data_IF_117378919816
#
_entry.id   IF_117378919816
#
_cell.length_a   1.000
_cell.length_b   1.000
_cell.length_c   1.000
_cell.angle_alpha   90.00
_cell.angle_beta   90.00
_cell.angle_gamma   90.00
#
_symmetry.space_group_name_H-M   'P 1'
#
loop_
_entity.id
_entity.type
_entity.pdbx_description
1 polymer ?
#
# COMPACT_ATOMS: atom_id res chain seq x y z
N UNK A 1 15.29 -8.71 -2.10
CA UNK A 1 16.28 -9.52 -3.53
C UNK A 1 17.81 -9.22 -3.14
N UNK A 2 18.47 -10.14 -3.26
CA UNK A 2 20.09 -10.20 -3.03
C UNK A 2 20.39 -10.18 -4.17
N UNK A 3 20.82 -9.22 -4.38
CA UNK A 3 21.78 -8.99 -5.87
C UNK A 3 22.94 -9.86 -5.64
N UNK A 4 23.34 -10.94 -6.25
CA UNK A 4 24.18 -12.02 -5.95
C UNK A 4 25.18 -11.15 -7.18
N UNK A 5 26.68 -11.15 -6.88
CA UNK A 5 27.65 -10.70 -7.71
C UNK A 5 28.36 -11.68 -8.38
N UNK A 6 27.92 -12.99 -8.43
CA UNK A 6 28.22 -14.08 -9.29
C UNK A 6 29.63 -15.43 -8.58
N UNK A 7 29.69 -14.75 -7.25
CA UNK A 7 30.57 -15.40 -6.48
C UNK A 7 29.78 -16.37 -5.26
N UNK A 8 29.87 -17.97 -5.10
CA UNK A 8 29.23 -18.85 -4.89
C UNK A 8 29.17 -19.44 -3.55
N UNK A 9 30.73 -18.82 -3.16
CA UNK A 9 31.56 -19.14 -1.63
C UNK A 9 31.06 -18.90 -0.66
N UNK A 10 30.24 -17.38 -0.54
CA UNK A 10 29.62 -16.54 0.94
C UNK A 10 28.52 -17.31 1.74
N UNK A 11 28.53 -17.18 2.81
CA UNK A 11 26.77 -17.69 3.71
C UNK A 11 26.23 -16.74 3.31
N UNK A 12 24.82 -16.65 3.15
CA UNK A 12 23.85 -16.07 3.11
C UNK A 12 23.67 -14.67 3.64
N UNK A 13 24.47 -14.93 4.94
CA UNK A 13 24.93 -13.49 5.98
C UNK A 13 25.91 -12.40 5.63
N UNK A 14 26.41 -12.72 4.69
CA UNK A 14 28.07 -12.24 4.39
C UNK A 14 27.66 -11.31 2.93
N UNK A 15 26.49 -11.61 2.50
CA UNK A 15 25.92 -11.10 1.23
C UNK A 15 25.94 -9.68 1.09
N UNK A 16 27.11 -9.33 0.77
CA UNK A 16 26.53 -7.25 0.61
C UNK A 16 24.95 -6.92 0.22
N UNK A 17 24.46 -6.57 0.85
CA UNK A 17 23.50 -5.56 0.32
C UNK A 17 23.33 -4.25 0.08
N UNK A 18 24.65 -4.13 -1.25
CA UNK A 18 25.08 -2.92 -1.62
C UNK A 18 23.73 -2.93 -2.84
N UNK A 19 23.32 -2.07 -3.76
CA UNK A 19 22.84 -1.95 -4.84
C UNK A 19 23.19 -1.67 -6.14
N UNK A 20 22.79 -1.89 -7.19
CA UNK A 20 23.30 -1.92 -8.21
C UNK A 20 22.46 -0.98 -9.08
N UNK A 21 23.06 -0.20 -10.12
CA UNK A 21 22.48 0.82 -10.93
C UNK A 21 22.81 0.37 -12.38
N UNK A 22 21.81 -0.43 -13.20
CA UNK A 22 22.22 -0.44 -14.90
C UNK A 22 21.72 0.90 -16.04
N UNK A 23 22.41 1.52 -16.17
CA UNK A 23 21.98 2.43 -17.60
C UNK A 23 21.92 2.19 -18.83
N UNK A 24 20.83 1.93 -19.38
CA UNK A 24 20.78 1.82 -20.85
C UNK A 24 20.07 2.51 -21.67
N UNK A 25 20.20 2.57 -22.85
CA UNK A 25 19.98 3.62 -23.82
C UNK A 25 18.06 3.69 -23.56
N UNK A 26 17.85 5.07 -22.82
CA UNK A 26 16.14 5.46 -22.61
C UNK A 26 15.87 4.38 -21.16
N UNK A 27 16.58 3.93 -20.28
CA UNK A 27 16.36 3.28 -19.19
C UNK A 27 17.91 3.11 -18.11
N UNK A 28 17.00 3.19 -16.99
CA UNK A 28 17.61 3.25 -15.53
C UNK A 28 17.44 2.16 -14.50
N UNK A 29 18.02 1.11 -14.33
CA UNK A 29 17.18 -0.20 -13.05
C UNK A 29 18.18 0.03 -12.12
N UNK A 30 17.47 0.01 -11.36
CA UNK A 30 18.03 -0.20 -9.50
C UNK A 30 17.27 -1.61 -9.41
N UNK A 31 18.31 -2.35 -8.22
CA UNK A 31 18.11 -3.49 -7.45
C UNK A 31 19.59 -3.19 -6.47
N UNK A 32 18.39 -3.80 -5.28
CA UNK A 32 18.89 -4.02 -4.02
C UNK A 32 18.78 -2.87 -3.05
N UNK A 33 19.78 -2.30 -2.56
CA UNK A 33 19.49 -1.49 -1.35
C UNK A 33 18.92 -1.58 -0.19
N UNK A 34 19.16 -0.86 1.19
CA UNK A 34 18.09 -0.98 2.28
C UNK A 34 17.12 0.49 2.12
N UNK A 35 16.07 0.07 3.10
CA UNK A 35 15.62 0.91 3.24
C UNK A 35 15.77 2.14 3.64
N UNK A 36 16.75 2.57 4.75
CA UNK A 36 17.22 3.44 5.55
C UNK A 36 18.08 4.47 4.25
N UNK A 37 18.39 3.71 3.31
CA UNK A 37 19.09 4.90 2.18
C UNK A 37 18.36 5.02 1.34
N UNK A 38 17.22 5.06 1.26
CA UNK A 38 16.02 5.52 0.54
C UNK A 38 16.81 6.34 -0.34
N UNK A 39 16.74 7.76 0.26
CA UNK A 39 16.67 8.91 0.30
C UNK A 39 18.53 9.11 -0.73
N UNK A 40 19.37 8.56 -0.48
CA UNK A 40 20.58 8.94 -1.71
C UNK A 40 20.51 8.00 -2.59
N UNK A 41 20.04 7.03 -2.56
CA UNK A 41 19.91 5.70 -3.72
C UNK A 41 18.49 6.08 -4.52
N UNK A 42 17.65 7.03 -4.24
CA UNK A 42 16.49 7.88 -5.38
C UNK A 42 17.09 9.40 -6.04
N UNK A 43 18.15 9.93 -5.34
CA UNK A 43 18.83 11.06 -5.83
C UNK A 43 20.17 10.29 -6.77
N UNK A 44 20.52 9.07 -6.34
CA UNK A 44 21.23 9.05 -7.46
C UNK A 44 20.62 8.26 -8.86
N UNK A 45 19.55 7.68 -8.36
CA UNK A 45 18.90 7.66 -9.71
C UNK A 45 18.11 8.39 -10.61
N UNK A 46 17.82 9.50 -9.94
CA UNK A 46 17.62 10.70 -10.36
C UNK A 46 18.69 10.90 -11.24
N UNK A 47 19.56 11.36 -10.73
CA UNK A 47 20.68 12.12 -11.46
C UNK A 47 21.41 11.27 -12.15
N UNK A 48 21.31 9.85 -12.44
CA UNK A 48 21.40 8.84 -13.65
C UNK A 48 20.59 9.24 -14.54
N UNK A 49 19.38 9.01 -14.56
CA UNK A 49 18.29 9.67 -15.05
C UNK A 49 18.23 11.44 -15.63
N UNK A 50 18.76 12.37 -15.31
CA UNK A 50 19.10 13.77 -15.74
C UNK A 50 19.34 13.83 -17.03
N UNK A 51 19.99 12.82 -17.63
CA UNK A 51 20.51 13.38 -19.30
C UNK A 51 19.25 13.25 -20.08
N UNK A 52 17.79 12.14 -19.52
CA UNK A 52 17.10 11.46 -20.50
C UNK A 52 16.21 12.48 -20.58
N UNK A 53 15.95 13.43 -19.18
CA UNK A 53 15.04 14.24 -18.83
C UNK A 53 15.58 15.50 -19.45
N UNK A 54 16.43 15.82 -19.36
CA UNK A 54 16.50 17.32 -20.00
C UNK A 54 16.94 18.48 -18.66
N UNK A 55 16.98 17.68 -17.53
CA UNK A 55 16.94 18.46 -16.16
C UNK A 55 18.80 18.08 -15.18
N UNK A 56 18.77 19.22 -14.54
CA UNK A 56 19.39 18.96 -13.62
C UNK A 56 18.63 18.40 -12.25
N UNK A 57 19.23 17.69 -11.42
CA UNK A 57 19.27 17.03 -10.30
C UNK A 57 19.73 17.36 -9.22
N UNK A 58 19.20 18.11 -8.04
CA UNK A 58 20.00 18.77 -6.93
C UNK A 58 19.11 18.02 -5.39
N UNK A 59 19.76 17.57 -4.62
CA UNK A 59 19.06 17.41 -3.57
C UNK A 59 18.85 18.50 -2.73
N UNK A 60 17.94 19.05 -2.19
CA UNK A 60 17.92 20.42 -1.41
C UNK A 60 17.45 20.29 0.01
N UNK A 61 17.82 18.81 0.21
CA UNK A 61 17.33 18.77 2.09
C UNK A 61 15.96 18.47 2.41
N UNK A 62 14.98 18.95 1.49
CA UNK A 62 13.83 18.99 2.10
C UNK A 62 13.20 17.88 2.80
N UNK A 63 12.57 17.46 3.58
CA UNK A 63 11.67 16.27 3.92
C UNK A 63 10.84 16.04 2.91
N UNK A 64 10.95 14.87 2.66
CA UNK A 64 10.14 13.81 1.44
C UNK A 64 8.94 13.59 2.66
N UNK A 65 8.44 13.53 3.47
CA UNK A 65 7.35 13.25 4.10
C UNK A 65 7.01 14.48 5.28
N UNK A 66 5.59 15.24 4.55
CA UNK A 66 5.00 16.20 5.22
C UNK A 66 4.83 16.36 6.56
N UNK A 67 4.74 16.97 7.78
CA UNK A 67 4.60 16.93 9.12
C UNK A 67 3.17 16.19 9.04
N UNK A 68 2.70 15.61 10.04
CA UNK A 68 1.20 15.08 10.15
C UNK A 68 0.69 15.12 11.31
N UNK A 69 -0.13 16.41 10.87
CA UNK A 69 -1.53 16.88 12.09
C UNK A 69 -1.92 15.79 12.99
N UNK A 70 -2.67 15.84 14.38
CA UNK A 70 -2.81 15.01 14.72
C UNK A 70 -4.77 15.22 14.41
N UNK A 71 -5.46 14.18 13.79
CA UNK A 71 -7.03 14.51 13.03
C UNK A 71 -7.86 14.65 14.50
N UNK A 72 -8.20 15.78 14.78
CA UNK A 72 -9.18 15.64 15.44
C UNK A 72 -10.80 15.14 15.11
N UNK A 73 -10.84 14.38 15.18
CA UNK A 73 -11.92 12.88 14.69
C UNK A 73 -12.37 12.77 15.69
N UNK A 74 -13.66 13.24 16.21
CA UNK A 74 -14.58 12.55 16.98
C UNK A 74 -14.94 11.50 17.40
N UNK A 75 -15.21 10.48 18.50
CA UNK A 75 -15.66 9.21 18.71
C UNK A 75 -14.20 8.09 18.35
N UNK A 76 -12.77 8.59 17.99
CA UNK A 76 -11.85 7.96 17.68
C UNK A 76 -10.82 8.33 19.38
N UNK A 77 -10.43 7.29 19.76
CA UNK A 77 -9.01 7.31 20.46
C UNK A 77 -7.71 7.71 20.08
N UNK A 78 -6.92 8.24 21.42
CA UNK A 78 -5.89 8.94 20.55
C UNK A 78 -4.48 8.24 19.28
N UNK A 79 -4.81 6.66 19.85
CA UNK A 79 -3.85 5.39 19.12
C UNK A 79 -4.62 5.70 17.96
N UNK A 80 -6.04 5.59 17.72
CA UNK A 80 -6.63 5.36 16.53
C UNK A 80 -6.25 6.30 15.51
N UNK A 81 -6.25 7.73 15.79
CA UNK A 81 -6.33 9.30 15.57
C UNK A 81 -4.35 8.76 15.11
N UNK A 82 -3.83 8.43 15.75
CA UNK A 82 -2.18 8.45 15.73
C UNK A 82 -1.78 7.78 14.21
N UNK A 83 -2.82 6.53 14.08
CA UNK A 83 -2.33 5.10 13.32
C UNK A 83 -2.88 5.70 11.80
N UNK A 84 -4.17 6.74 11.87
CA UNK A 84 -4.88 7.33 10.93
C UNK A 84 -4.16 8.49 10.30
N UNK A 85 -3.59 8.96 11.27
CA UNK A 85 -2.17 9.81 10.79
C UNK A 85 -1.22 9.65 9.95
N UNK A 86 -0.33 8.59 10.57
CA UNK A 86 0.76 8.27 10.11
C UNK A 86 0.13 7.22 8.71
N UNK A 87 -0.82 6.66 8.45
CA UNK A 87 -0.68 5.87 7.50
C UNK A 87 -1.43 6.68 6.28
N UNK A 88 -2.80 8.15 6.31
CA UNK A 88 -3.02 9.01 5.37
C UNK A 88 -2.55 10.15 5.17
N UNK A 89 -1.64 10.54 5.81
CA UNK A 89 -0.45 11.95 5.83
C UNK A 89 -1.43 13.13 5.23
N UNK A 90 -1.35 13.54 3.88
CA UNK A 90 -1.87 14.30 3.60
C UNK A 90 -3.51 14.29 3.22
N UNK A 91 -3.96 12.58 3.20
CA UNK A 91 -5.08 12.51 2.74
C UNK A 91 -6.05 12.38 3.35
N UNK A 92 -5.82 12.75 4.88
CA UNK A 92 -6.26 12.44 5.91
C UNK A 92 -7.24 13.33 5.82
N UNK A 93 -7.53 14.22 5.34
CA UNK A 93 -8.44 15.59 5.33
C UNK A 93 -9.55 14.92 4.10
N UNK A 94 -9.48 14.02 3.55
CA UNK A 94 -10.39 13.52 2.73
C UNK A 94 -10.93 11.84 3.15
N UNK A 95 -9.84 11.57 3.78
CA UNK A 95 -11.07 10.17 4.89
C UNK A 95 -11.45 10.55 5.89
N UNK A 96 -11.35 11.73 6.36
CA UNK A 96 -11.88 12.81 7.82
C UNK A 96 -13.40 12.98 6.94
N UNK A 97 -13.88 13.11 5.84
CA UNK A 97 -14.93 13.70 5.03
C UNK A 97 -15.72 12.32 4.81
N UNK A 98 -15.22 11.15 4.51
CA UNK A 98 -15.36 9.66 4.51
C UNK A 98 -16.15 9.01 5.96
N UNK A 99 -15.36 9.54 7.21
CA UNK A 99 -15.65 9.06 8.30
C UNK A 99 -16.87 10.11 8.81
N UNK A 100 -16.79 11.53 8.68
CA UNK A 100 -18.09 12.44 8.96
C UNK A 100 -19.19 11.59 8.29
N UNK A 101 -19.22 10.53 7.38
CA UNK A 101 -20.00 10.14 6.29
C UNK A 101 -20.95 9.49 7.09
N UNK A 102 -19.58 8.48 7.01
CA UNK A 102 -19.67 6.29 7.19
C UNK A 102 -19.93 6.42 8.88
N UNK A 103 -18.67 7.19 9.65
CA UNK A 103 -19.15 6.73 11.01
C UNK A 103 -17.63 6.60 11.20
N UNK A 104 -17.21 5.95 12.54
CA UNK A 104 -16.13 5.45 13.08
C UNK A 104 -15.81 4.48 13.83
N UNK A 105 -16.89 3.38 13.25
CA UNK A 105 -17.31 1.73 12.95
C UNK A 105 -16.10 1.16 12.31
N UNK A 106 -16.09 -0.12 13.03
CA UNK A 106 -14.45 -0.69 12.79
C UNK A 106 -14.95 -1.80 11.98
N UNK A 107 -14.16 -2.46 10.96
CA UNK A 107 -14.91 -3.82 9.58
C UNK A 107 -14.23 -4.86 10.90
N UNK A 108 -15.43 -5.58 12.24
CA UNK A 108 -15.32 -6.70 12.85
C UNK A 108 -14.30 -6.25 13.63
N UNK A 109 -13.28 -7.61 14.16
CA UNK A 109 -12.22 -7.24 15.32
C UNK A 109 -11.60 -6.31 14.78
N UNK A 110 -11.20 -5.88 13.47
CA UNK A 110 -9.79 -4.93 12.76
C UNK A 110 -9.99 -3.85 13.87
N UNK A 111 -8.87 -2.77 13.07
CA UNK A 111 -8.71 -1.10 14.32
C UNK A 111 -9.13 -0.76 12.85
N UNK A 112 -9.11 -1.37 11.14
CA UNK A 112 -9.39 -0.15 9.97
C UNK A 112 -11.15 -0.01 9.98
N UNK A 113 -11.68 1.54 9.76
CA UNK A 113 -13.27 1.77 9.81
C UNK A 113 -13.26 1.57 8.33
N UNK A 114 -14.67 1.29 8.57
CA UNK A 114 -15.45 1.17 7.20
C UNK A 114 -15.30 2.23 5.91
N UNK A 115 -14.50 3.58 6.12
CA UNK A 115 -14.14 4.84 5.97
C UNK A 115 -13.31 4.83 4.90
N UNK A 116 -12.02 3.67 5.40
CA UNK A 116 -10.93 3.15 5.03
C UNK A 116 -11.34 2.54 3.74
N UNK A 117 -12.23 1.76 4.13
CA UNK A 117 -12.60 0.68 2.62
C UNK A 117 -12.90 1.83 1.47
N UNK A 118 -13.74 2.84 1.79
CA UNK A 118 -13.89 3.39 0.80
C UNK A 118 -13.30 4.53 0.25
N UNK A 119 -12.55 4.75 1.18
CA UNK A 119 -10.99 5.71 0.53
C UNK A 119 -10.09 4.72 -0.22
N UNK A 120 -9.74 3.79 -0.14
CA UNK A 120 -9.25 3.02 -0.57
C UNK A 120 -9.46 2.55 -2.17
N UNK A 121 -10.68 2.15 -2.08
CA UNK A 121 -11.25 2.40 -3.38
C UNK A 121 -11.63 3.53 -4.37
N UNK A 122 -11.79 4.63 -3.66
CA UNK A 122 -11.51 6.02 -4.44
C UNK A 122 -10.66 6.68 -4.98
N UNK A 123 -9.16 6.24 -3.94
CA UNK A 123 -8.14 6.81 -3.91
C UNK A 123 -6.89 5.69 -4.07
N UNK A 124 -7.10 4.36 -4.07
CA UNK A 124 -5.67 4.00 -3.50
C UNK A 124 -5.33 2.66 -4.65
N UNK A 125 -5.67 2.94 -5.94
CA UNK A 125 -5.72 2.77 -7.28
C UNK A 125 -5.96 0.73 -6.97
N UNK A 126 -6.98 0.54 -6.58
CA UNK A 126 -7.58 -0.71 -6.70
C UNK A 126 -7.99 -1.08 -7.82
N UNK A 127 -7.40 -2.49 -8.15
CA UNK A 127 -7.67 -3.10 -9.84
C UNK A 127 -8.69 -3.89 -9.42
N UNK A 128 -8.11 -4.93 -8.52
CA UNK A 128 -8.83 -5.99 -8.31
C UNK A 128 -9.11 -6.40 -6.59
N UNK A 129 -10.00 -7.09 -6.36
CA UNK A 129 -10.48 -7.42 -5.21
C UNK A 129 -9.18 -7.12 -4.15
N UNK A 130 -8.41 -8.59 -4.61
CA UNK A 130 -7.46 -8.59 -3.38
C UNK A 130 -6.20 -7.44 -3.55
N UNK A 131 -6.24 -6.64 -4.43
CA UNK A 131 -5.87 -4.87 -3.48
C UNK A 131 -6.20 -4.73 -2.94
N UNK A 132 -7.61 -4.96 -2.47
CA UNK A 132 -8.61 -3.79 -1.25
C UNK A 132 -8.19 -4.47 -0.26
N UNK A 133 -8.53 -5.83 -0.44
CA UNK A 133 -8.27 -6.77 0.96
C UNK A 133 -7.21 -6.87 1.54
N UNK A 134 -6.13 -7.35 0.80
CA UNK A 134 -5.28 -7.73 1.13
C UNK A 134 -3.88 -6.79 0.89
N UNK A 135 -3.73 -5.84 -0.05
CA UNK A 135 -2.79 -4.78 -0.19
C UNK A 135 -2.89 -3.71 0.79
N UNK A 136 -4.87 -2.95 0.31
CA UNK A 136 -5.00 -1.56 1.00
C UNK A 136 -5.28 -1.41 2.36
N UNK A 137 -5.97 -2.47 2.60
CA UNK A 137 -6.59 -2.58 4.08
C UNK A 137 -6.20 -3.75 4.70
N UNK A 138 -5.66 -4.59 4.20
CA UNK A 138 -5.20 -5.96 4.81
C UNK A 138 -6.17 -6.69 5.93
N UNK A 139 -7.58 -6.63 5.34
CA UNK A 139 -8.94 -6.86 6.32
C UNK A 139 -8.51 -8.45 5.89
N UNK A 140 -7.95 -9.03 4.66
CA UNK A 140 -8.34 -10.63 4.25
C UNK A 140 -7.17 -11.15 4.91
N UNK A 141 -6.18 -10.79 5.87
CA UNK A 141 -5.11 -10.99 6.89
C UNK A 141 -5.95 -11.27 8.09
N UNK A 142 -6.47 -10.25 8.16
CA UNK A 142 -7.01 -9.79 9.98
C UNK A 142 -8.29 -10.62 10.27
N UNK A 143 -9.40 -10.78 9.17
CA UNK A 143 -10.69 -11.36 9.65
C UNK A 143 -10.47 -12.32 9.15
N UNK A 144 -11.16 -13.25 9.93
CA UNK A 144 -11.47 -14.68 9.34
C UNK A 144 -12.19 -15.17 8.27
N UNK A 145 -11.20 -16.57 7.65
CA UNK A 145 -11.96 -16.66 6.19
C UNK A 145 -11.43 -15.44 5.60
N UNK A 146 -10.61 -14.65 5.11
CA UNK A 146 -10.55 -13.97 4.72
C UNK A 146 -11.35 -12.71 4.25
N UNK A 147 -11.94 -12.36 5.57
CA UNK A 147 -13.19 -11.47 5.70
C UNK A 147 -14.93 -11.45 4.65
N UNK A 148 -14.56 -12.95 4.11
CA UNK A 148 -15.65 -13.75 3.28
C UNK A 148 -17.10 -13.26 4.04
N UNK A 149 -17.35 -13.10 5.08
CA UNK A 149 -18.48 -13.04 6.07
C UNK A 149 -18.90 -10.87 5.43
N UNK A 150 -17.90 -9.92 5.44
CA UNK A 150 -18.58 -8.69 5.30
C UNK A 150 -17.98 -8.14 3.80
N UNK A 151 -17.89 -9.72 2.85
CA UNK A 151 -18.13 -9.14 1.36
C UNK A 151 -19.48 -8.04 0.98
N UNK A 152 -20.67 -8.52 1.42
CA UNK A 152 -22.00 -7.84 0.95
C UNK A 152 -21.89 -6.80 0.99
N UNK A 153 -21.41 -6.23 2.63
CA UNK A 153 -21.58 -4.54 2.80
C UNK A 153 -20.08 -3.88 2.54
N UNK A 154 -19.18 -4.60 1.89
CA UNK A 154 -17.85 -4.52 1.04
C UNK A 154 -18.63 -4.18 -0.14
N UNK A 155 -19.47 -4.49 -0.67
CA UNK A 155 -19.85 -4.76 -2.07
C UNK A 155 -20.54 -3.49 -2.24
N UNK A 156 -21.60 -2.65 -1.40
CA UNK A 156 -22.18 -1.96 -0.87
C UNK A 156 -21.92 -0.98 -0.57
N UNK A 157 -20.54 -0.56 -0.22
CA UNK A 157 -19.63 0.49 0.02
C UNK A 157 -19.11 0.80 -0.96
N UNK A 158 -18.07 -0.10 -1.96
CA UNK A 158 -17.13 0.07 -3.02
C UNK A 158 -17.29 -0.48 -3.92
N UNK A 159 -18.40 -1.27 -4.40
CA UNK A 159 -18.29 -1.38 -5.81
C UNK A 159 -18.78 -0.18 -6.58
N UNK A 160 -19.78 0.89 -6.31
CA UNK A 160 -19.80 1.82 -7.28
C UNK A 160 -18.41 2.94 -7.31
N UNK A 161 -18.33 2.90 -6.37
CA UNK A 161 -16.45 3.67 -5.85
C UNK A 161 -15.65 3.13 -6.82
N UNK A 162 -15.60 1.94 -6.91
CA UNK A 162 -14.43 1.40 -7.94
C UNK A 162 -14.99 1.67 -9.64
N UNK A 163 -16.52 2.08 -9.78
CA UNK A 163 -16.90 1.79 -11.28
C UNK A 163 -17.10 0.42 -11.64
N UNK A 164 -17.29 -0.44 -10.87
CA UNK A 164 -17.52 -2.04 -11.12
C UNK A 164 -19.11 -1.99 -11.67
N UNK A 165 -19.60 -2.90 -12.43
CA UNK A 165 -21.04 -3.84 -12.53
C UNK A 165 -20.97 -5.01 -11.89
N UNK A 166 -22.37 -5.74 -11.82
CA UNK A 166 -22.40 -6.68 -11.38
C UNK A 166 -22.09 -7.80 -11.35
N UNK A 167 -21.59 -8.17 -13.22
CA UNK A 167 -20.61 -9.21 -13.00
C UNK A 167 -19.10 -9.07 -12.95
N UNK A 168 -18.83 -8.04 -13.13
CA UNK A 168 -17.22 -7.53 -12.73
C UNK A 168 -17.02 -7.84 -11.11
N UNK A 169 -17.79 -7.41 -10.38
CA UNK A 169 -17.86 -7.14 -8.92
C UNK A 169 -18.00 -8.73 -8.40
N UNK A 170 -18.88 -9.69 -9.16
CA UNK A 170 -19.16 -11.72 -8.94
C UNK A 170 -17.56 -11.91 -9.22
N UNK A 171 -17.42 -11.81 -10.73
CA UNK A 171 -15.90 -12.14 -11.08
C UNK A 171 -14.75 -11.88 -10.10
N UNK A 172 -14.74 -10.79 -9.12
CA UNK A 172 -13.52 -10.23 -9.23
C UNK A 172 -13.96 -11.07 -7.31
N UNK A 173 -14.97 -11.41 -6.90
CA UNK A 173 -15.31 -11.71 -5.67
C UNK A 173 -14.96 -13.25 -5.46
N UNK A 174 -15.43 -14.23 -6.74
CA UNK A 174 -14.57 -15.36 -6.77
C UNK A 174 -13.13 -15.32 -6.67
N UNK A 175 -12.84 -15.02 -7.83
CA UNK A 175 -11.28 -14.87 -7.75
C UNK A 175 -10.51 -14.51 -6.26
N UNK A 176 -11.15 -13.67 -5.42
CA UNK A 176 -10.39 -13.23 -4.66
C UNK A 176 -10.47 -14.06 -3.15
N UNK A 177 -11.84 -14.98 -3.41
CA UNK A 177 -11.89 -16.21 -2.50
C UNK A 177 -11.25 -17.14 -2.99
N UNK A 178 -10.91 -17.54 -4.31
CA UNK A 178 -10.59 -18.90 -4.87
C UNK A 178 -8.63 -18.45 -4.36
N UNK A 179 -8.38 -17.22 -4.61
CA UNK A 179 -6.70 -17.06 -4.32
C UNK A 179 -6.38 -16.79 -2.51
N UNK A 180 -7.54 -16.43 -1.73
CA UNK A 180 -7.55 -16.60 -0.52
C UNK A 180 -7.42 -18.19 -0.05
N UNK A 181 -8.09 -18.98 -0.34
CA UNK A 181 -8.29 -20.19 -0.18
C UNK A 181 -6.79 -21.00 -0.65
N UNK A 182 -6.40 -20.80 -1.40
CA UNK A 182 -5.16 -21.46 -1.87
C UNK A 182 -3.87 -20.58 -1.36
N UNK A 183 -3.80 -19.73 -0.86
CA UNK A 183 -2.52 -18.72 -0.24
C UNK A 183 -2.23 -18.63 0.85
N UNK A 184 -3.68 -18.65 1.95
CA UNK A 184 -3.50 -17.77 2.93
C UNK A 184 -4.70 -18.35 4.33
N UNK A 185 -5.28 -19.86 3.24
CA UNK A 185 -5.97 -20.68 4.45
C UNK A 185 -4.80 -21.96 4.71
N UNK A 186 -5.42 -22.33 6.04
CA UNK A 186 -4.35 -23.47 6.26
C UNK A 186 -4.93 -24.43 5.36
N UNK A 187 -4.32 -25.49 5.22
CA UNK A 187 -4.82 -26.86 4.41
C UNK A 187 -5.22 -27.36 5.54
N UNK A 188 -6.53 -28.03 5.09
CA UNK A 188 -7.37 -28.85 5.88
C UNK A 188 -7.08 -30.49 5.25
#
# INVERSE_FOLDING_TARGET
PVVSSGDDSGKPSDEKREHVLWREPGCVTLAGGKLTTFRPLAVEVLKACAPLLGRTVTDDGAAVFGACEDPLIDGLGCGQRRRLAGRYGRDLVRLKRLVDTLGTDCVGASETLWAELAFAAEAEMVLHLDDLLLRRTRLGLLLPGGGAAYLPRIRALCQARLGWDDPRWEREQQAYLDLWRRHYSLPV
#
